data_IF_611422923175
#
_entry.id   IF_611422923175
#
_cell.length_a   1.000
_cell.length_b   1.000
_cell.length_c   1.000
_cell.angle_alpha   90.00
_cell.angle_beta   90.00
_cell.angle_gamma   90.00
#
_symmetry.space_group_name_H-M   'P 1'
#
loop_
_entity.id
_entity.type
_entity.pdbx_description
1 polymer ?
#
# COMPACT_ATOMS: atom_id res chain seq x y z
N UNK A 1 -21.76 -13.49 25.61
CA UNK A 1 -21.83 -12.56 24.03
C UNK A 1 -20.78 -11.26 24.54
N UNK A 2 -19.87 -10.84 23.46
CA UNK A 2 -19.16 -9.68 23.68
C UNK A 2 -19.93 -8.63 23.58
N UNK A 3 -19.96 -7.69 24.27
CA UNK A 3 -20.54 -6.40 24.49
C UNK A 3 -20.37 -5.47 22.68
N UNK A 4 -20.71 -4.67 22.10
CA UNK A 4 -20.97 -4.54 20.88
C UNK A 4 -19.90 -3.52 20.87
N UNK A 5 -19.39 -2.94 21.87
CA UNK A 5 -18.27 -1.95 21.91
C UNK A 5 -16.74 -2.41 21.82
N UNK A 6 -16.83 -4.18 22.19
CA UNK A 6 -15.78 -4.70 22.49
C UNK A 6 -15.77 -5.59 20.89
N UNK A 7 -16.87 -5.77 20.28
CA UNK A 7 -16.71 -6.16 18.90
C UNK A 7 -15.88 -5.45 18.04
N UNK A 8 -16.13 -4.24 18.34
CA UNK A 8 -15.84 -2.78 17.61
C UNK A 8 -14.72 -2.68 18.16
N UNK A 9 -13.50 -3.22 18.91
CA UNK A 9 -12.15 -2.88 19.44
C UNK A 9 -10.95 -3.41 18.52
N UNK A 10 -11.79 -4.50 18.07
CA UNK A 10 -10.27 -5.04 16.46
C UNK A 10 -11.04 -5.77 15.82
N UNK A 11 -10.34 -6.05 14.94
CA UNK A 11 -10.91 -6.46 13.46
C UNK A 11 -9.51 -7.40 13.22
N UNK A 12 -9.86 -8.67 12.76
CA UNK A 12 -9.10 -9.74 12.42
C UNK A 12 -9.33 -9.76 10.87
N UNK A 13 -7.93 -9.99 10.68
CA UNK A 13 -7.84 -10.22 9.07
C UNK A 13 -6.75 -11.32 8.84
N UNK A 14 -7.18 -12.21 8.16
CA UNK A 14 -6.20 -13.31 7.45
C UNK A 14 -6.11 -12.79 6.14
N UNK A 15 -4.66 -12.55 6.25
CA UNK A 15 -4.01 -11.77 4.89
C UNK A 15 -4.11 -12.79 3.45
N UNK A 16 -4.26 -13.93 3.30
CA UNK A 16 -4.16 -14.53 2.07
C UNK A 16 -6.24 -14.41 1.71
N UNK A 17 -6.56 -14.28 2.90
CA UNK A 17 -8.35 -14.23 2.26
C UNK A 17 -9.08 -12.53 2.19
N UNK A 18 -7.81 -11.80 2.00
CA UNK A 18 -7.43 -10.35 1.33
C UNK A 18 -7.90 -10.08 0.21
N UNK A 19 -8.65 -9.79 -0.47
CA UNK A 19 -8.77 -9.76 -2.01
C UNK A 19 -7.57 -8.53 -2.89
N UNK A 20 -7.13 -8.70 -3.88
CA UNK A 20 -6.05 -8.32 -4.41
C UNK A 20 -7.14 -7.22 -4.49
N UNK A 21 -6.14 -5.64 -5.14
CA UNK A 21 -6.79 -4.40 -5.64
C UNK A 21 -6.26 -4.28 -6.58
N UNK A 22 -6.06 -3.84 -7.62
CA UNK A 22 -5.13 -3.08 -8.35
C UNK A 22 -5.03 -1.91 -8.12
N UNK A 23 -4.04 -1.56 -8.08
CA UNK A 23 -3.22 0.01 -7.90
C UNK A 23 -3.27 1.07 -9.33
N UNK A 24 -2.02 -0.10 -10.20
CA UNK A 24 -1.80 0.68 -11.25
C UNK A 24 -1.22 -0.45 -11.89
N UNK A 25 -1.32 -0.70 -13.43
CA UNK A 25 -0.65 -1.09 -14.23
C UNK A 25 0.76 -1.76 -13.55
N UNK A 26 1.07 -3.19 -13.38
CA UNK A 26 1.78 -3.76 -12.48
C UNK A 26 2.34 -4.05 -11.28
N UNK A 27 1.51 -3.06 -10.70
CA UNK A 27 1.21 -2.62 -8.94
C UNK A 27 -0.36 -3.46 -8.47
N UNK A 28 -0.40 -4.42 -7.86
CA UNK A 28 -1.97 -5.08 -7.25
C UNK A 28 -0.95 -4.88 -5.31
N UNK A 29 -2.38 -5.20 -4.46
CA UNK A 29 -2.33 -5.24 -3.25
C UNK A 29 -3.22 -5.37 -2.48
N UNK A 30 -2.89 -5.86 -1.22
CA UNK A 30 -3.82 -6.47 -0.34
C UNK A 30 -3.69 -5.05 0.71
N UNK A 31 -5.41 -4.28 0.23
CA UNK A 31 -5.68 -2.96 2.01
C UNK A 31 -6.42 -3.65 2.88
N UNK A 32 -6.15 -3.37 4.15
CA UNK A 32 -6.61 -2.91 5.35
C UNK A 32 -6.22 -2.13 5.79
N UNK A 33 -7.83 -1.46 6.05
CA UNK A 33 -7.92 0.09 6.82
C UNK A 33 -8.56 -0.23 7.60
N UNK A 34 -8.28 0.73 8.65
CA UNK A 34 -8.41 1.28 10.20
C UNK A 34 -8.84 2.57 10.44
N UNK A 35 -9.15 3.00 11.35
CA UNK A 35 -9.73 4.37 11.02
C UNK A 35 -8.25 5.48 11.05
N UNK A 36 -7.44 5.13 11.31
CA UNK A 36 -6.35 6.40 11.38
C UNK A 36 -5.24 5.71 10.31
N UNK A 37 -5.24 4.76 10.17
CA UNK A 37 -4.09 4.11 9.05
C UNK A 37 -4.74 2.94 8.29
N UNK A 38 -4.04 3.27 7.20
CA UNK A 38 -3.78 2.07 5.86
C UNK A 38 -2.87 1.05 5.93
N UNK A 39 -3.01 0.00 5.62
CA UNK A 39 -2.09 -0.75 5.31
C UNK A 39 -2.12 -1.63 3.94
N UNK A 40 -1.07 -1.10 3.20
CA UNK A 40 -0.78 -1.78 1.74
C UNK A 40 0.03 -2.67 1.64
N UNK A 41 -0.10 -4.09 1.02
CA UNK A 41 0.56 -5.41 0.92
C UNK A 41 0.76 -5.62 -0.16
N UNK A 42 1.94 -5.00 -1.24
CA UNK A 42 1.86 -4.20 -2.77
C UNK A 42 2.97 -5.20 -2.80
N UNK A 43 2.50 -5.87 -3.93
CA UNK A 43 3.44 -6.67 -5.03
C UNK A 43 3.60 -6.12 -6.71
N UNK A 44 4.92 -5.69 -6.75
CA UNK A 44 5.06 -5.22 -8.33
C UNK A 44 5.96 -6.01 -8.83
N UNK A 45 5.60 -5.74 -10.51
CA UNK A 45 6.24 -6.57 -11.47
C UNK A 45 7.44 -6.18 -11.59
N UNK A 46 8.36 -6.80 -12.20
CA UNK A 46 9.69 -6.58 -12.69
C UNK A 46 9.24 -5.59 -13.55
N UNK A 47 10.23 -4.19 -13.36
CA UNK A 47 10.79 -3.42 -14.30
C UNK A 47 9.50 -2.42 -14.86
N UNK A 48 8.49 -2.20 -14.13
CA UNK A 48 7.37 -1.58 -14.10
C UNK A 48 7.83 -0.09 -13.37
N UNK A 49 7.29 0.80 -13.94
CA UNK A 49 7.59 2.31 -12.89
C UNK A 49 6.21 2.77 -12.71
N UNK A 50 6.17 2.85 -11.02
CA UNK A 50 5.50 3.12 -10.33
C UNK A 50 5.71 4.65 -10.07
N UNK A 51 3.89 5.65 -10.91
CA UNK A 51 4.39 6.37 -11.35
C UNK A 51 4.39 7.93 -10.17
N UNK A 52 5.17 8.73 -10.60
CA UNK A 52 4.97 9.95 -9.83
C UNK A 52 3.91 10.48 -9.23
N UNK A 53 3.70 10.40 -7.60
CA UNK A 53 2.49 10.66 -7.14
C UNK A 53 2.80 11.61 -5.73
N UNK A 54 1.66 12.46 -5.23
CA UNK A 54 2.38 12.98 -3.85
C UNK A 54 0.87 12.58 -3.05
N UNK A 55 0.82 12.83 -1.65
CA UNK A 55 -0.63 12.32 -0.98
C UNK A 55 -0.45 12.93 0.10
N UNK A 56 -1.21 13.42 1.01
CA UNK A 56 -1.38 14.22 2.64
C UNK A 56 -1.20 12.89 3.31
N UNK A 57 -1.11 11.90 2.92
CA UNK A 57 -0.59 10.74 3.70
C UNK A 57 0.53 10.62 4.21
N UNK A 58 1.08 10.78 5.45
CA UNK A 58 2.47 10.32 5.65
C UNK A 58 2.82 8.79 5.14
N UNK A 59 3.84 8.66 4.76
CA UNK A 59 4.02 6.86 4.32
C UNK A 59 5.07 6.01 5.17
N UNK A 60 5.41 4.91 5.18
CA UNK A 60 6.58 3.91 5.87
C UNK A 60 6.33 3.27 5.12
N UNK A 61 7.53 2.64 4.24
CA UNK A 61 7.43 1.69 3.16
C UNK A 61 8.66 0.75 3.39
N UNK A 62 8.23 -0.52 3.30
CA UNK A 62 9.17 -1.33 4.09
C UNK A 62 9.15 -2.54 3.16
N UNK A 63 10.40 -2.78 2.36
CA UNK A 63 10.78 -3.29 1.67
C UNK A 63 11.36 -5.10 1.77
N UNK A 64 10.07 -5.68 1.25
CA UNK A 64 9.84 -7.16 2.03
C UNK A 64 10.70 -8.31 1.16
N UNK A 65 10.65 -8.27 -0.35
CA UNK A 65 11.47 -9.04 -1.59
C UNK A 65 11.86 -8.05 -2.38
N UNK A 66 12.90 -8.69 -2.95
CA UNK A 66 12.82 -7.52 -4.23
C UNK A 66 13.99 -6.13 -4.10
N UNK A 67 13.79 -5.30 -4.85
CA UNK A 67 14.26 -3.83 -5.17
C UNK A 67 13.60 -2.69 -5.78
N UNK A 68 13.70 -2.04 -5.03
CA UNK A 68 13.16 -0.71 -6.14
C UNK A 68 13.85 0.37 -6.07
N UNK A 69 14.39 1.30 -6.77
CA UNK A 69 14.93 2.90 -7.20
C UNK A 69 13.40 3.77 -6.68
N UNK A 70 13.77 4.27 -5.62
CA UNK A 70 12.62 4.90 -5.42
C UNK A 70 12.57 6.27 -5.68
N UNK A 71 11.86 7.24 -5.89
CA UNK A 71 12.63 8.59 -6.84
C UNK A 71 11.93 9.53 -5.27
N UNK A 72 12.46 10.21 -4.81
CA UNK A 72 11.81 11.11 -3.75
C UNK A 72 12.30 12.58 -4.15
N UNK A 73 11.22 13.47 -4.27
CA UNK A 73 11.29 14.17 -4.78
C UNK A 73 12.81 14.64 -5.87
N UNK A 74 13.30 15.32 -5.83
CA UNK A 74 14.67 15.41 -6.75
C UNK A 74 15.83 14.22 -6.74
N UNK A 75 15.73 12.93 -5.63
CA UNK A 75 16.31 12.10 -5.19
C UNK A 75 16.34 10.45 -5.71
N UNK A 76 16.79 9.76 -6.22
CA UNK A 76 16.56 8.36 -6.19
C UNK A 76 17.60 7.65 -5.26
N UNK A 77 16.73 6.77 -4.40
CA UNK A 77 17.36 6.21 -3.68
C UNK A 77 16.84 4.31 -4.07
N UNK A 78 17.72 3.48 -3.83
CA UNK A 78 17.73 2.15 -4.12
C UNK A 78 17.54 1.53 -2.59
N UNK A 79 16.44 0.62 -2.81
CA UNK A 79 15.82 0.27 -1.15
C UNK A 79 15.63 -1.21 -1.83
N UNK A 80 16.40 -1.95 -0.92
CA UNK A 80 16.59 -3.55 -0.94
C UNK A 80 15.69 -4.13 0.35
N UNK A 81 15.29 -5.31 0.06
CA UNK A 81 14.80 -6.41 1.30
C UNK A 81 15.40 -5.82 2.76
N UNK A 82 14.63 -5.53 3.70
CA UNK A 82 14.91 -4.88 5.05
C UNK A 82 14.90 -3.10 5.08
N UNK A 83 15.01 -2.98 4.04
CA UNK A 83 15.11 -1.17 3.75
C UNK A 83 13.74 -0.75 4.25
N UNK A 84 13.85 0.17 4.89
CA UNK A 84 12.57 1.09 5.63
C UNK A 84 12.60 3.09 4.75
N UNK A 85 11.76 3.39 4.78
CA UNK A 85 11.68 4.42 4.47
C UNK A 85 10.88 5.62 4.90
N UNK A 86 10.77 6.31 4.96
CA UNK A 86 9.63 7.53 5.59
C UNK A 86 9.37 8.24 4.37
N UNK A 87 8.33 8.91 4.25
CA UNK A 87 8.53 9.66 3.21
C UNK A 87 6.94 10.44 3.67
N UNK A 88 7.58 11.87 3.77
CA UNK A 88 6.77 13.04 4.55
C UNK A 88 5.21 13.32 3.43
N UNK A 89 3.87 13.79 4.00
CA UNK A 89 3.06 14.15 3.60
C UNK A 89 3.68 15.27 2.92
N UNK A 90 2.86 15.06 1.47
CA UNK A 90 2.73 16.02 0.41
C UNK A 90 4.57 15.67 -0.71
N UNK A 91 4.99 15.05 -0.26
CA UNK A 91 6.54 14.56 -1.25
C UNK A 91 6.07 13.79 -2.53
N UNK A 92 6.46 14.44 -3.44
CA UNK A 92 6.68 13.83 -4.80
C UNK A 92 7.16 12.77 -4.55
N UNK A 93 6.77 11.39 -5.07
CA UNK A 93 7.68 9.95 -5.39
C UNK A 93 6.93 8.99 -6.03
N UNK A 94 7.53 8.22 -6.22
CA UNK A 94 7.37 6.94 -7.44
C UNK A 94 8.42 5.96 -7.31
N UNK A 95 8.73 5.04 -8.33
CA UNK A 95 9.52 4.04 -8.26
C UNK A 95 9.93 3.46 -9.29
N UNK A 96 10.95 2.88 -9.90
CA UNK A 96 11.08 1.96 -10.94
C UNK A 96 11.58 0.81 -10.05
N UNK A 97 10.83 -0.37 -10.48
CA UNK A 97 11.09 -1.54 -10.01
C UNK A 97 12.42 -2.19 -10.49
N UNK A 98 12.66 -3.06 -9.97
CA UNK A 98 14.06 -4.07 -10.75
C UNK A 98 13.55 -4.90 -11.20
N UNK A 99 14.60 -5.88 -12.10
CA UNK A 99 14.13 -7.03 -12.57
C UNK A 99 14.05 -8.07 -11.65
N UNK A 100 13.60 -7.87 -10.80
CA UNK A 100 13.65 -9.18 -9.54
C UNK A 100 12.25 -8.83 -9.23
N UNK A 101 11.44 -7.98 -9.41
CA UNK A 101 9.87 -7.62 -8.84
C UNK A 101 10.70 -6.81 -7.75
N UNK A 102 9.53 -6.16 -6.57
CA UNK A 102 9.50 -5.86 -5.42
C UNK A 102 7.80 -6.30 -4.68
N UNK A 103 8.38 -6.42 -3.37
CA UNK A 103 7.32 -6.87 -2.87
C UNK A 103 7.19 -5.96 -1.43
N UNK A 104 6.62 -5.05 -1.32
CA UNK A 104 6.80 -3.61 0.21
C UNK A 104 5.25 -4.35 1.09
N UNK A 105 5.34 -3.52 2.59
CA UNK A 105 4.54 -2.82 3.12
C UNK A 105 4.54 -1.39 2.77
N UNK A 106 3.26 -1.09 2.86
CA UNK A 106 3.26 0.23 2.81
C UNK A 106 2.32 0.79 3.72
N UNK A 107 2.76 1.74 4.51
CA UNK A 107 1.95 1.97 5.85
C UNK A 107 0.99 3.73 5.48
N UNK A 108 0.44 3.89 5.10
CA UNK A 108 -0.14 5.39 5.17
C UNK A 108 -0.98 5.90 6.65
N UNK A 109 -0.86 7.31 6.84
CA UNK A 109 -1.43 7.84 7.88
C UNK A 109 -1.60 9.29 7.62
N UNK A 110 -2.99 9.57 7.66
CA UNK A 110 -4.31 8.96 7.55
C UNK A 110 -4.38 8.20 6.25
N UNK A 111 -5.65 7.26 6.26
CA UNK A 111 -5.51 6.47 5.53
C UNK A 111 -5.90 7.21 4.15
N UNK A 112 -4.99 6.42 2.73
CA UNK A 112 -5.09 7.19 1.64
C UNK A 112 -6.42 7.13 1.22
N UNK A 113 -6.62 7.91 0.60
CA UNK A 113 -8.32 8.21 0.35
C UNK A 113 -8.54 7.30 -1.19
N UNK A 114 -7.50 7.86 -1.76
CA UNK A 114 -7.68 7.26 -3.76
C UNK A 114 -7.70 5.40 -3.26
N UNK A 115 -6.68 5.28 -2.49
CA UNK A 115 -6.90 3.45 -1.99
C UNK A 115 -8.15 2.88 -1.64
N UNK A 116 -8.84 3.67 -0.38
CA UNK A 116 -9.94 3.68 0.09
C UNK A 116 -11.19 3.30 -0.76
N UNK A 117 -11.33 4.28 -1.48
CA UNK A 117 -12.44 4.56 -2.68
C UNK A 117 -12.31 3.17 -3.45
N UNK A 118 -10.89 2.48 -4.29
CA UNK A 118 -10.54 1.16 -4.68
C UNK A 118 -11.37 0.49 -4.00
N UNK A 119 -10.94 0.11 -2.53
CA UNK A 119 -11.24 -1.02 -2.26
C UNK A 119 -12.77 -1.42 -2.10
N UNK A 120 -13.61 0.26 -1.91
CA UNK A 120 -15.22 -0.03 -1.70
C UNK A 120 -15.54 -0.43 -2.43
N UNK A 121 -14.95 0.28 -4.14
CA UNK A 121 -15.31 -0.23 -4.86
C UNK A 121 -15.41 -1.58 -5.70
N UNK A 122 -14.27 -2.17 -5.35
CA UNK A 122 -13.90 -3.96 -5.36
C UNK A 122 -14.80 -4.58 -4.39
N UNK A 123 -15.57 -3.98 -2.95
CA UNK A 123 -16.57 -4.76 -1.83
C UNK A 123 -17.71 -4.65 -2.62
N UNK A 124 -18.47 -3.11 -3.20
CA UNK A 124 -19.67 -3.13 -3.52
C UNK A 124 -19.90 -4.01 -5.25
N UNK A 125 -18.64 -4.24 -5.99
CA UNK A 125 -18.95 -4.98 -7.28
C UNK A 125 -19.11 -6.80 -6.60
N UNK A 126 -18.41 -6.74 -5.29
CA UNK A 126 -18.36 -8.18 -4.94
C UNK A 126 -19.96 -8.09 -4.34
N UNK A 127 -20.92 -7.84 -3.76
CA UNK A 127 -21.91 -7.37 -3.11
C UNK A 127 -23.03 -7.75 -4.08
N UNK A 128 -22.58 -7.16 -5.33
CA UNK A 128 -23.68 -6.84 -6.72
C UNK A 128 -23.56 -7.96 -6.74
N UNK A 129 -22.44 -8.85 -7.14
CA UNK A 129 -22.62 -10.52 -8.04
C UNK A 129 -23.27 -11.55 -7.09
#
# INVERSE_FOLDING_TARGET
MPEPAEEKAFKLYKLDKVPYVDLVEGAKSRLVVGEKILVSFIEMEPNMFFPLHKHESEQVMIVIEGSITEILGDKKVLLKKGDVVVIKSGLQHGGIVSEEGCKAIDIFAPPREDYVIKLKALETSNEST
#
